data_IF_947766546459
#
_entry.id   IF_947766546459
#
_cell.length_a   1.000
_cell.length_b   1.000
_cell.length_c   1.000
_cell.angle_alpha   90.00
_cell.angle_beta   90.00
_cell.angle_gamma   90.00
#
_symmetry.space_group_name_H-M   'P 1'
#
loop_
_entity.id
_entity.type
_entity.pdbx_description
1 polymer ?
#
# COMPACT_ATOMS: atom_id res chain seq x y z
N UNK A 1 -47.55 -43.18 8.82
CA UNK A 1 -47.37 -41.53 8.55
C UNK A 1 -45.51 -41.23 8.27
N UNK A 2 -45.64 -40.65 7.27
CA UNK A 2 -44.57 -39.88 7.03
C UNK A 2 -43.68 -38.56 7.24
N UNK A 3 -42.80 -38.46 7.68
CA UNK A 3 -42.48 -36.90 8.66
C UNK A 3 -40.87 -37.29 7.68
N UNK A 4 -41.43 -36.13 6.66
CA UNK A 4 -40.47 -35.30 5.88
C UNK A 4 -40.46 -33.78 6.77
N UNK A 5 -39.07 -33.79 6.45
CA UNK A 5 -38.87 -32.27 7.00
C UNK A 5 -37.34 -32.15 7.81
N UNK A 6 -36.55 -31.04 6.94
CA UNK A 6 -36.64 -30.07 5.81
C UNK A 6 -34.96 -29.42 6.34
N UNK A 7 -33.52 -29.73 5.80
CA UNK A 7 -32.74 -29.09 6.39
C UNK A 7 -32.32 -27.86 5.46
N UNK A 8 -32.88 -26.70 6.46
CA UNK A 8 -33.12 -25.19 5.76
C UNK A 8 -31.42 -25.16 5.77
N UNK A 9 -30.54 -25.22 4.33
CA UNK A 9 -29.51 -24.29 3.96
C UNK A 9 -29.25 -23.08 3.95
N UNK A 10 -29.03 -22.87 4.87
CA UNK A 10 -28.23 -21.08 5.30
C UNK A 10 -27.31 -20.91 4.35
N UNK A 11 -27.90 -20.70 3.08
CA UNK A 11 -26.94 -19.78 2.65
C UNK A 11 -26.24 -18.35 3.45
N UNK A 12 -24.87 -18.62 3.22
CA UNK A 12 -23.76 -17.60 3.76
C UNK A 12 -24.03 -16.56 2.18
N UNK A 13 -24.78 -15.32 2.22
CA UNK A 13 -24.17 -14.63 1.56
C UNK A 13 -22.95 -14.22 1.92
N UNK A 14 -22.08 -14.60 0.94
CA UNK A 14 -20.81 -14.20 0.67
C UNK A 14 -21.24 -12.42 0.34
N UNK A 15 -20.75 -11.57 1.72
CA UNK A 15 -20.72 -10.24 1.14
C UNK A 15 -19.74 -10.05 0.01
N UNK A 16 -19.42 -10.12 -1.17
CA UNK A 16 -19.05 -10.13 -2.29
C UNK A 16 -18.19 -8.75 -2.28
N UNK A 17 -16.76 -8.80 -2.15
CA UNK A 17 -15.87 -8.30 -2.10
C UNK A 17 -16.31 -7.11 -2.93
N UNK A 18 -16.38 -6.00 -2.74
CA UNK A 18 -17.04 -4.54 -3.93
C UNK A 18 -15.62 -4.15 -4.41
N UNK A 19 -14.47 -4.35 -4.16
CA UNK A 19 -13.12 -3.53 -4.49
C UNK A 19 -13.06 -3.76 -6.20
N UNK A 20 -12.66 -3.22 -6.51
CA UNK A 20 -12.15 -2.99 -7.89
C UNK A 20 -10.99 -4.55 -8.11
N UNK A 21 -11.63 -4.99 -9.20
CA UNK A 21 -10.43 -6.31 -9.32
C UNK A 21 -9.32 -5.75 -10.13
N UNK A 22 -7.94 -5.71 -9.88
CA UNK A 22 -6.62 -5.75 -10.51
C UNK A 22 -6.03 -6.73 -10.91
N UNK A 23 -6.49 -7.02 -12.20
CA UNK A 23 -6.11 -8.42 -12.97
C UNK A 23 -4.39 -8.26 -13.23
N UNK A 24 -4.02 -9.39 -12.49
CA UNK A 24 -2.60 -9.46 -13.12
C UNK A 24 -2.03 -10.48 -13.52
N UNK A 25 -0.92 -10.28 -13.92
CA UNK A 25 -0.39 -11.56 -14.07
C UNK A 25 0.56 -12.42 -13.00
N UNK A 26 1.02 -13.68 -12.99
CA UNK A 26 1.93 -13.75 -12.04
C UNK A 26 3.13 -13.40 -11.27
N UNK A 27 4.09 -12.50 -12.52
CA UNK A 27 4.85 -12.10 -11.93
C UNK A 27 4.57 -10.62 -11.80
N UNK A 28 3.36 -10.08 -12.93
CA UNK A 28 3.22 -8.76 -12.46
C UNK A 28 2.37 -8.81 -10.72
N UNK A 29 1.53 -9.57 -10.18
CA UNK A 29 1.12 -9.54 -8.91
C UNK A 29 2.62 -9.90 -8.32
N UNK A 30 3.14 -10.84 -8.01
CA UNK A 30 4.49 -10.65 -7.36
C UNK A 30 5.25 -9.61 -6.86
N UNK A 31 5.54 -8.72 -8.02
CA UNK A 31 6.04 -7.63 -7.95
C UNK A 31 4.98 -6.47 -7.21
N UNK A 32 3.91 -6.09 -7.26
CA UNK A 32 3.49 -5.34 -6.61
C UNK A 32 3.23 -5.50 -5.16
N UNK A 33 3.03 -6.95 -4.64
CA UNK A 33 3.21 -7.37 -3.34
C UNK A 33 4.69 -7.01 -2.90
N UNK A 34 5.60 -7.12 -3.80
CA UNK A 34 7.34 -6.79 -3.21
C UNK A 34 6.87 -5.27 -2.63
N UNK A 35 6.27 -4.60 -3.70
CA UNK A 35 6.67 -3.03 -3.48
C UNK A 35 5.77 -3.07 -2.00
N UNK A 36 4.33 -3.04 -2.16
CA UNK A 36 3.77 -3.31 -1.10
C UNK A 36 4.44 -3.76 0.75
N UNK A 37 5.30 -4.61 0.18
CA UNK A 37 6.07 -5.28 1.63
C UNK A 37 6.70 -4.55 2.25
N UNK A 38 8.06 -4.08 0.95
CA UNK A 38 9.13 -2.80 0.97
C UNK A 38 8.40 -1.63 1.64
N UNK A 39 7.09 -1.11 0.95
CA UNK A 39 6.76 -0.05 2.01
C UNK A 39 5.93 -0.06 3.69
N UNK A 40 5.17 -1.56 3.86
CA UNK A 40 4.62 -1.75 4.83
C UNK A 40 6.30 -1.55 6.31
N UNK A 41 7.40 -2.41 5.45
CA UNK A 41 8.31 -2.42 6.54
C UNK A 41 9.20 -1.24 6.40
N UNK A 42 9.19 -0.19 5.38
CA UNK A 42 9.95 0.76 5.60
C UNK A 42 9.17 1.75 6.49
N UNK A 43 8.03 1.93 6.47
CA UNK A 43 7.00 2.53 7.22
C UNK A 43 6.86 2.48 8.61
N UNK A 44 7.14 0.77 8.75
CA UNK A 44 7.60 0.16 10.63
C UNK A 44 9.08 0.69 10.80
N UNK A 45 10.36 1.06 10.01
CA UNK A 45 11.36 1.33 10.20
C UNK A 45 11.54 2.89 10.21
N UNK A 46 10.22 3.79 10.02
CA UNK A 46 10.38 4.99 9.91
C UNK A 46 9.61 5.22 11.53
N UNK A 47 8.62 4.28 11.65
CA UNK A 47 7.91 4.52 12.91
C UNK A 47 9.03 4.30 13.91
N UNK A 48 10.08 3.18 14.33
CA UNK A 48 11.19 2.67 14.76
C UNK A 48 11.93 4.32 15.17
N UNK A 49 12.55 4.68 14.13
CA UNK A 49 12.81 6.10 14.05
C UNK A 49 12.30 7.40 14.74
N UNK A 50 11.07 7.44 14.64
CA UNK A 50 10.12 8.45 15.17
C UNK A 50 10.12 7.93 16.69
N UNK A 51 10.12 6.87 17.19
CA UNK A 51 9.95 7.06 18.42
C UNK A 51 11.36 6.78 19.20
N UNK A 52 12.38 6.74 18.72
CA UNK A 52 13.77 7.22 19.22
C UNK A 52 14.25 8.53 18.72
N UNK A 53 13.52 9.95 18.02
CA UNK A 53 14.45 11.25 17.50
C UNK A 53 15.10 11.42 16.65
N UNK A 54 15.35 9.60 15.86
CA UNK A 54 16.43 9.60 14.88
C UNK A 54 15.78 10.08 13.56
N UNK A 55 15.99 12.05 13.31
CA UNK A 55 15.84 11.93 12.09
C UNK A 55 16.45 11.86 10.96
N UNK A 56 17.70 11.60 11.20
CA UNK A 56 18.91 11.26 10.17
C UNK A 56 17.84 9.48 9.89
N UNK A 57 18.01 8.63 10.76
CA UNK A 57 17.76 7.21 10.30
C UNK A 57 15.73 7.57 9.39
N UNK A 58 14.85 8.39 9.69
CA UNK A 58 13.88 8.69 9.36
C UNK A 58 14.12 9.11 7.70
N UNK A 59 15.10 10.29 7.59
CA UNK A 59 15.47 10.42 6.66
C UNK A 59 16.22 9.75 5.28
N UNK A 60 16.78 8.88 5.57
CA UNK A 60 17.24 7.58 4.78
C UNK A 60 16.41 6.20 4.90
N UNK A 61 16.00 6.20 5.39
CA UNK A 61 14.63 5.10 5.77
C UNK A 61 13.19 5.32 4.48
N UNK A 62 12.75 6.72 4.63
CA UNK A 62 11.75 7.77 3.89
C UNK A 62 12.47 7.38 2.24
N UNK A 63 13.70 8.11 1.90
CA UNK A 63 14.15 8.22 0.59
C UNK A 63 14.59 6.85 0.19
N UNK A 64 14.50 5.17 0.87
CA UNK A 64 14.51 4.24 0.37
C UNK A 64 13.14 3.69 -0.71
N UNK A 65 12.09 4.22 -0.28
CA UNK A 65 10.70 4.06 -0.58
C UNK A 65 10.27 5.46 -1.52
N UNK A 66 10.86 6.39 -2.07
CA UNK A 66 10.74 7.38 -2.51
C UNK A 66 10.34 6.84 -4.25
N UNK A 67 10.83 8.01 -5.17
CA UNK A 67 10.44 7.81 -6.42
C UNK A 67 11.34 6.87 -6.92
N UNK A 68 12.53 6.92 -6.31
CA UNK A 68 13.84 5.69 -6.91
C UNK A 68 13.29 4.20 -6.69
N UNK A 69 12.39 4.05 -5.94
CA UNK A 69 11.98 2.76 -5.27
C UNK A 69 10.90 2.63 -7.08
N UNK A 70 9.77 3.21 -7.34
CA UNK A 70 9.04 3.41 -8.26
C UNK A 70 9.28 3.59 -9.57
N UNK A 71 10.72 3.45 -9.99
CA UNK A 71 11.03 3.49 -11.37
C UNK A 71 11.42 2.36 -11.31
N UNK A 72 11.91 1.57 -10.27
CA UNK A 72 12.08 0.37 -10.86
C UNK A 72 10.72 -0.90 -10.95
N UNK A 73 9.62 -0.06 -11.38
CA UNK A 73 8.22 -1.19 -11.85
C UNK A 73 7.76 -0.81 -12.76
N UNK A 74 8.11 0.20 -13.60
CA UNK A 74 7.32 0.60 -14.47
C UNK A 74 7.16 -0.12 -15.52
N UNK A 75 8.43 -0.82 -16.42
CA UNK A 75 8.01 -1.48 -17.49
C UNK A 75 6.89 -1.99 -18.40
N UNK A 76 6.64 -3.42 -16.85
CA UNK A 76 6.05 -4.07 -17.13
C UNK A 76 4.53 -4.04 -16.86
N UNK A 77 4.37 -3.48 -15.92
CA UNK A 77 2.96 -2.59 -15.30
C UNK A 77 2.40 -1.69 -15.74
N UNK A 78 3.19 -1.03 -16.65
CA UNK A 78 2.06 0.07 -18.13
C UNK A 78 1.23 -0.81 -18.62
N UNK A 79 0.29 -0.35 -18.31
CA UNK A 79 -0.92 -0.67 -18.98
C UNK A 79 -1.90 -1.83 -17.98
N UNK A 80 -1.24 -3.10 -17.49
CA UNK A 80 -1.74 -3.53 -16.85
C UNK A 80 -2.60 -2.90 -15.38
N UNK A 81 -2.39 -1.80 -14.74
CA UNK A 81 -3.20 -1.00 -13.80
C UNK A 81 -4.03 0.28 -14.11
N UNK A 82 -5.05 0.39 -13.59
CA UNK A 82 -5.79 1.40 -13.94
C UNK A 82 -5.24 2.84 -13.69
N UNK A 83 -5.32 3.72 -14.27
CA UNK A 83 -4.61 5.02 -14.00
C UNK A 83 -4.46 5.93 -12.64
N UNK A 84 -5.61 5.65 -11.69
CA UNK A 84 -5.79 5.95 -10.44
C UNK A 84 -5.57 5.18 -9.68
N UNK A 85 -4.80 3.72 -10.16
CA UNK A 85 -3.96 2.90 -9.00
C UNK A 85 -2.42 3.58 -9.25
N UNK A 86 -2.25 3.50 -10.30
CA UNK A 86 -0.80 4.05 -10.47
C UNK A 86 -0.55 5.79 -9.95
N UNK A 87 -1.78 6.38 -10.20
CA UNK A 87 -1.40 7.85 -9.64
C UNK A 87 -1.39 7.62 -7.71
N UNK A 88 -2.13 6.98 -7.40
CA UNK A 88 -2.35 6.29 -6.11
C UNK A 88 -0.73 6.16 -5.31
N UNK A 89 -0.03 5.31 -6.36
CA UNK A 89 0.81 4.38 -5.72
C UNK A 89 2.00 5.51 -5.60
N UNK A 90 1.85 6.60 -7.23
CA UNK A 90 2.74 7.69 -7.41
C UNK A 90 2.60 8.53 -5.66
N UNK A 91 1.47 9.22 -5.95
CA UNK A 91 1.68 9.85 -4.53
C UNK A 91 2.07 9.36 -3.50
N UNK A 92 1.87 8.38 -2.71
CA UNK A 92 2.56 7.56 -1.95
C UNK A 92 4.38 7.73 -1.79
N UNK A 93 4.51 7.60 -3.03
CA UNK A 93 6.58 7.34 -3.06
C UNK A 93 6.88 9.16 -2.91
N UNK A 94 6.06 9.69 -3.50
CA UNK A 94 5.99 11.40 -3.62
C UNK A 94 6.44 12.28 -2.35
N UNK A 95 5.60 11.23 -1.17
CA UNK A 95 4.88 11.73 -0.21
C UNK A 95 6.46 11.31 0.84
N UNK A 96 6.93 9.90 0.48
CA UNK A 96 8.56 9.79 1.14
C UNK A 96 9.66 10.70 0.60
N UNK A 97 9.40 10.80 -0.42
CA UNK A 97 10.61 11.54 -0.84
C UNK A 97 10.51 12.83 0.05
N UNK A 98 9.07 13.49 0.10
CA UNK A 98 8.98 14.83 0.63
C UNK A 98 9.30 14.81 2.50
N UNK A 99 9.03 13.26 2.99
CA UNK A 99 9.51 13.19 4.06
C UNK A 99 11.18 12.97 4.65
N UNK A 100 11.43 12.21 3.57
CA UNK A 100 13.33 12.51 3.78
C UNK A 100 13.61 13.54 3.64
N UNK A 101 13.13 14.57 3.00
CA UNK A 101 13.63 16.05 2.67
C UNK A 101 13.59 16.45 4.04
N UNK A 102 11.81 16.21 4.55
CA UNK A 102 11.71 17.43 5.56
C UNK A 102 12.59 16.59 6.90
N UNK A 103 12.41 15.81 6.96
CA UNK A 103 13.36 15.19 8.13
C UNK A 103 15.06 15.50 8.03
N UNK A 104 15.44 15.96 6.71
CA UNK A 104 16.87 16.39 7.01
C UNK A 104 16.93 17.55 7.12
N UNK A 105 15.91 18.66 7.04
CA UNK A 105 15.73 20.00 7.25
C UNK A 105 15.21 20.71 8.36
N UNK A 106 14.26 19.79 8.63
CA UNK A 106 13.10 20.71 9.38
C UNK A 106 13.38 20.05 10.91
N UNK A 107 13.69 18.44 11.10
CA UNK A 107 13.91 17.50 12.29
C UNK A 107 12.85 17.28 13.05
N UNK A 108 11.56 17.87 12.75
CA UNK A 108 10.56 17.77 14.00
C UNK A 108 9.93 16.43 13.89
N UNK A 109 9.71 15.88 15.18
CA UNK A 109 9.10 14.28 14.56
C UNK A 109 7.62 14.23 14.66
N UNK A 110 7.08 15.52 15.40
CA UNK A 110 5.84 15.76 15.34
C UNK A 110 5.13 15.91 13.50
N UNK A 111 6.57 16.54 13.20
CA UNK A 111 5.63 17.47 11.59
C UNK A 111 6.06 15.71 11.08
N UNK A 112 6.97 15.17 11.13
CA UNK A 112 7.23 13.78 9.96
C UNK A 112 5.91 12.83 10.54
N UNK A 113 5.98 12.78 11.73
CA UNK A 113 5.22 11.99 12.17
C UNK A 113 3.89 11.88 11.45
N UNK A 114 2.98 13.57 10.92
CA UNK A 114 2.13 14.15 10.81
C UNK A 114 2.10 13.88 8.85
N UNK A 115 3.10 13.69 8.26
CA UNK A 115 3.28 13.48 7.00
C UNK A 115 2.91 11.94 6.57
N UNK A 116 3.84 10.97 7.80
CA UNK A 116 3.37 9.72 7.85
C UNK A 116 1.90 9.39 7.83
N UNK A 117 1.43 9.95 8.34
CA UNK A 117 -0.23 9.68 8.68
C UNK A 117 -0.77 10.10 7.42
N UNK A 118 -0.25 10.92 6.74
CA UNK A 118 -1.06 11.69 5.38
C UNK A 118 -1.09 10.60 4.36
N UNK A 119 -0.40 9.99 3.92
CA UNK A 119 0.65 9.17 3.21
C UNK A 119 0.01 7.84 3.39
N UNK A 120 -0.52 7.32 5.37
CA UNK A 120 -1.32 5.70 5.43
C UNK A 120 -2.07 6.19 4.65
N UNK A 121 -2.98 7.64 5.00
CA UNK A 121 -4.58 7.58 4.38
C UNK A 121 -5.01 6.63 2.75
N UNK A 122 -3.54 6.82 2.28
CA UNK A 122 -3.58 6.75 0.74
C UNK A 122 -3.36 5.46 0.37
N UNK A 123 -2.95 4.60 1.71
CA UNK A 123 -2.79 2.98 1.79
C UNK A 123 -4.18 2.78 1.93
N UNK A 124 -4.73 3.20 2.91
CA UNK A 124 -6.00 2.98 3.40
C UNK A 124 -6.92 2.99 2.04
N UNK A 125 -6.81 4.08 1.57
CA UNK A 125 -7.51 4.36 0.24
C UNK A 125 -7.56 3.12 -0.78
N UNK A 126 -6.27 2.83 -0.76
CA UNK A 126 -6.11 2.14 -2.54
C UNK A 126 -6.15 0.55 -1.79
N UNK A 127 -6.17 -0.04 -0.46
CA UNK A 127 -6.57 -1.42 0.00
C UNK A 127 -8.21 -1.26 0.24
N UNK A 128 -8.82 -0.20 0.60
CA UNK A 128 -10.70 0.01 0.67
C UNK A 128 -10.91 -0.30 -1.06
N UNK A 129 -10.18 0.33 -2.02
CA UNK A 129 -10.52 0.52 -3.32
C UNK A 129 -9.80 -0.71 -4.48
N UNK A 130 -9.07 -1.57 -4.32
CA UNK A 130 -8.61 -2.16 -4.68
C UNK A 130 -8.53 -3.98 -4.26
N UNK A 131 -8.44 -4.94 -4.87
CA UNK A 131 -8.39 -6.18 -4.87
C UNK A 131 -7.37 -6.78 -5.94
N UNK A 132 -6.37 -7.54 -5.37
CA UNK A 132 -5.66 -8.37 -6.13
C UNK A 132 -5.72 -9.29 -6.91
N UNK A 133 -5.90 -10.16 -7.89
CA UNK A 133 -6.29 -11.12 -8.33
C UNK A 133 -5.30 -11.88 -9.65
N UNK A 134 -5.24 -12.96 -9.66
CA UNK A 134 -4.35 -13.12 -10.87
C UNK A 134 -5.16 -13.65 -11.95
N UNK A 135 -5.01 -13.47 -13.15
CA UNK A 135 -5.33 -13.96 -14.54
C UNK A 135 -5.06 -15.17 -14.26
N UNK A 136 -6.27 -16.20 -14.79
CA UNK A 136 -6.41 -17.61 -14.85
C UNK A 136 -6.32 -18.07 -16.07
#
# INVERSE_FOLDING_TARGET
MLVLGGFASSAVAEETDKRQILKLSEPQREHVLLEMRTLLSGTQSILDALAKDDMAAVAQQAQLLGMTMAHKAEDHLKGALPQEFMKLGMAVHQDFDQIAADAESIKDTKHSLSQLSASMSKCVACHATYQIRTQH
#
